data_IF_206791068314
#
_entry.id   IF_206791068314
#
_cell.length_a   1.000
_cell.length_b   1.000
_cell.length_c   1.000
_cell.angle_alpha   90.00
_cell.angle_beta   90.00
_cell.angle_gamma   90.00
#
_symmetry.space_group_name_H-M   'P 1'
#
loop_
_entity.id
_entity.type
_entity.pdbx_description
1 polymer ?
#
# COMPACT_ATOMS: atom_id res chain seq x y z
N UNK A 1 -29.31 -13.59 -16.11
CA UNK A 1 -28.69 -12.55 -15.31
C UNK A 1 -27.42 -13.33 -14.61
N UNK A 2 -26.34 -13.35 -15.31
CA UNK A 2 -25.46 -14.39 -14.43
C UNK A 2 -24.86 -13.89 -13.11
N UNK A 3 -24.95 -14.87 -12.35
CA UNK A 3 -23.68 -15.16 -10.88
C UNK A 3 -22.78 -14.55 -10.70
N UNK A 4 -21.85 -14.09 -12.22
CA UNK A 4 -20.54 -13.71 -12.29
C UNK A 4 -20.76 -12.01 -11.86
N UNK A 5 -21.80 -11.68 -11.66
CA UNK A 5 -22.07 -9.84 -11.45
C UNK A 5 -22.01 -9.88 -9.66
N UNK A 6 -21.64 -11.01 -9.22
CA UNK A 6 -21.77 -10.36 -7.46
C UNK A 6 -20.61 -11.22 -6.81
N UNK A 7 -19.69 -11.51 -7.60
CA UNK A 7 -18.12 -11.69 -7.48
C UNK A 7 -16.85 -9.77 -7.15
N UNK A 8 -17.57 -9.11 -7.35
CA UNK A 8 -17.09 -7.99 -6.90
C UNK A 8 -17.35 -7.97 -5.41
N UNK A 9 -17.60 -8.83 -4.59
CA UNK A 9 -17.74 -8.73 -3.18
C UNK A 9 -15.85 -8.58 -3.21
N UNK A 10 -15.14 -7.89 -2.19
CA UNK A 10 -13.28 -7.89 -2.59
C UNK A 10 -13.24 -9.26 -1.46
N UNK A 11 -12.56 -9.79 -2.38
CA UNK A 11 -11.61 -11.24 -1.94
C UNK A 11 -11.01 -10.53 0.00
N UNK A 12 -11.05 -11.15 0.65
CA UNK A 12 -10.39 -10.48 1.93
C UNK A 12 -9.11 -10.39 1.71
N UNK A 13 -7.71 -11.40 0.75
CA UNK A 13 -7.07 -11.74 0.42
C UNK A 13 -6.70 -10.39 -0.73
N UNK A 14 -7.46 -9.77 -1.31
CA UNK A 14 -7.16 -9.23 -2.08
C UNK A 14 -6.73 -7.43 -0.96
N UNK A 15 -8.36 -7.58 -0.16
CA UNK A 15 -8.01 -6.15 0.68
C UNK A 15 -6.72 -5.82 1.48
N UNK A 16 -6.51 -7.32 2.16
CA UNK A 16 -5.14 -7.33 2.78
C UNK A 16 -3.78 -7.12 2.63
N UNK A 17 -3.70 -7.91 0.67
CA UNK A 17 -2.42 -7.25 -0.05
C UNK A 17 -2.39 -5.97 -0.39
N UNK A 18 -3.57 -5.22 -0.71
CA UNK A 18 -3.80 -3.57 -1.05
C UNK A 18 -3.42 -3.02 0.46
N UNK A 19 -3.75 -3.24 1.31
CA UNK A 19 -3.67 -2.63 2.90
C UNK A 19 -2.16 -2.68 3.31
N UNK A 20 -1.04 -4.01 3.07
CA UNK A 20 -0.09 -4.32 2.97
C UNK A 20 0.41 -3.35 2.00
N UNK A 21 0.50 -3.52 0.46
CA UNK A 21 1.35 -2.81 -0.30
C UNK A 21 1.38 -1.08 -0.36
N UNK A 22 -0.10 -0.91 0.66
CA UNK A 22 -0.21 1.09 0.54
C UNK A 22 0.91 1.06 2.09
N UNK A 23 0.51 0.64 2.86
CA UNK A 23 1.80 0.69 4.05
C UNK A 23 2.88 0.66 3.69
N UNK A 24 3.90 -0.06 2.92
CA UNK A 24 4.90 -0.49 2.28
C UNK A 24 5.27 1.20 1.93
N UNK A 25 4.53 1.59 0.32
CA UNK A 25 4.64 2.46 -0.22
C UNK A 25 4.74 3.63 0.28
N UNK A 26 3.78 4.03 1.23
CA UNK A 26 3.53 4.82 2.01
C UNK A 26 4.95 5.63 3.09
N UNK A 27 5.27 4.17 3.72
CA UNK A 27 6.19 4.58 4.99
C UNK A 27 7.61 4.35 4.38
N UNK A 28 7.82 4.05 3.34
CA UNK A 28 9.28 4.35 2.20
C UNK A 28 9.53 5.77 2.20
N UNK A 29 8.12 5.98 0.92
CA UNK A 29 8.25 7.41 0.21
C UNK A 29 8.14 8.39 1.78
N UNK A 30 7.38 8.11 2.43
CA UNK A 30 7.51 9.22 3.57
C UNK A 30 8.61 9.15 4.82
N UNK A 31 9.47 8.49 4.60
CA UNK A 31 10.94 8.78 5.07
C UNK A 31 11.85 9.42 3.84
N UNK A 32 11.56 9.27 2.80
CA UNK A 32 12.56 9.51 2.26
C UNK A 32 12.26 11.36 1.79
N UNK A 33 10.62 11.44 1.40
CA UNK A 33 10.20 12.81 1.14
C UNK A 33 10.54 13.55 2.75
N UNK A 34 10.62 13.25 4.09
CA UNK A 34 10.73 13.81 5.52
C UNK A 34 12.43 14.13 5.29
N UNK A 35 12.85 13.16 5.10
CA UNK A 35 14.48 13.23 4.84
C UNK A 35 14.89 14.80 4.07
N UNK A 36 14.16 14.71 2.97
CA UNK A 36 14.56 15.96 1.94
C UNK A 36 13.81 17.47 2.11
N UNK A 37 12.67 17.16 2.81
CA UNK A 37 11.50 18.01 2.97
C UNK A 37 11.54 18.20 5.12
N UNK A 38 12.96 18.62 5.42
CA UNK A 38 12.27 18.20 7.27
C UNK A 38 11.40 19.14 8.01
N UNK A 39 11.11 20.91 7.22
CA UNK A 39 10.40 21.65 7.84
C UNK A 39 8.71 21.48 7.03
N UNK A 40 8.95 20.25 6.55
CA UNK A 40 6.94 20.85 5.75
C UNK A 40 6.43 20.23 6.74
N UNK A 41 5.20 21.07 6.39
CA UNK A 41 3.93 21.02 7.18
C UNK A 41 2.96 19.29 6.55
N UNK A 42 2.02 19.05 7.15
CA UNK A 42 1.23 17.92 7.15
C UNK A 42 0.36 17.97 5.69
N UNK A 43 0.10 19.09 5.49
CA UNK A 43 -0.92 19.96 4.24
C UNK A 43 0.41 19.40 2.72
N UNK A 44 1.47 19.42 2.93
CA UNK A 44 2.40 19.50 1.93
C UNK A 44 2.85 17.89 2.02
N UNK A 45 2.84 17.55 2.88
CA UNK A 45 3.20 16.03 2.41
C UNK A 45 1.98 15.33 2.11
N UNK A 46 0.81 15.98 2.44
CA UNK A 46 -0.35 14.94 1.84
C UNK A 46 -0.68 15.72 0.56
N UNK A 47 -0.32 16.68 -0.13
CA UNK A 47 -0.32 16.86 -1.28
C UNK A 47 0.94 16.56 -2.05
N UNK A 48 2.11 16.65 -1.73
CA UNK A 48 3.04 15.85 -2.07
C UNK A 48 2.73 14.16 -2.00
N UNK A 49 2.04 13.66 -1.54
CA UNK A 49 1.98 12.39 -1.19
C UNK A 49 0.80 11.87 -2.55
N UNK A 50 -0.01 12.58 -2.78
CA UNK A 50 -1.24 12.05 -4.04
C UNK A 50 -0.42 12.57 -4.87
N UNK A 51 0.62 13.26 -5.50
CA UNK A 51 1.39 13.47 -6.37
C UNK A 51 2.38 12.15 -6.68
N UNK A 52 3.11 11.75 -5.31
CA UNK A 52 3.91 10.47 -5.97
C UNK A 52 3.18 9.17 -5.90
N UNK A 53 1.74 9.24 -4.81
CA UNK A 53 0.96 7.90 -4.96
C UNK A 53 0.71 7.03 -5.79
N UNK A 54 0.72 7.04 -7.14
CA UNK A 54 0.45 6.11 -8.23
C UNK A 54 1.71 5.34 -8.17
N UNK A 55 2.89 5.90 -8.87
CA UNK A 55 4.31 5.60 -9.07
C UNK A 55 4.81 4.79 -7.64
N UNK A 56 4.48 5.33 -6.25
CA UNK A 56 5.04 4.79 -5.26
C UNK A 56 3.92 2.99 -4.99
N UNK A 57 2.98 3.08 -5.32
CA UNK A 57 1.93 2.00 -5.08
C UNK A 57 2.01 1.19 -6.49
N UNK A 58 2.75 1.40 -7.40
CA UNK A 58 2.99 0.51 -8.93
C UNK A 58 4.43 0.17 -8.10
N UNK A 59 5.83 0.56 -7.25
CA UNK A 59 6.81 0.40 -6.48
C UNK A 59 6.26 -0.66 -5.27
N UNK A 60 5.39 -0.19 -4.49
CA UNK A 60 5.48 -1.43 -3.37
C UNK A 60 4.55 -2.71 -3.82
N UNK A 61 3.49 -2.68 -4.93
CA UNK A 61 3.05 -3.99 -5.59
C UNK A 61 3.80 -4.91 -5.81
N UNK A 62 4.75 -4.27 -6.71
CA UNK A 62 6.12 -4.75 -7.04
C UNK A 62 6.91 -5.65 -6.40
N UNK A 63 7.31 -5.11 -5.08
CA UNK A 63 8.01 -5.72 -3.81
C UNK A 63 7.38 -6.37 -3.44
N UNK A 64 5.60 -6.10 -3.05
CA UNK A 64 5.18 -7.47 -2.48
C UNK A 64 4.60 -8.70 -3.01
N UNK A 65 4.67 -8.40 -4.40
CA UNK A 65 5.07 -9.63 -5.37
C UNK A 65 6.08 -10.40 -5.53
N UNK A 66 7.16 -9.61 -4.91
CA UNK A 66 8.78 -10.43 -4.61
C UNK A 66 8.33 -11.23 -3.65
N UNK A 67 8.28 -10.28 -2.25
CA UNK A 67 8.14 -11.39 -1.30
C UNK A 67 6.53 -12.51 -1.54
N UNK A 68 6.16 -12.50 -2.02
CA UNK A 68 5.43 -13.95 -2.46
C UNK A 68 6.10 -14.70 -3.46
N UNK A 69 7.11 -14.46 -4.15
CA UNK A 69 7.49 -15.26 -4.94
C UNK A 69 8.51 -16.11 -4.01
N UNK A 70 9.25 -15.37 -3.07
CA UNK A 70 10.03 -15.91 -2.09
C UNK A 70 9.26 -16.82 -0.91
N UNK A 71 8.29 -16.68 -1.09
CA UNK A 71 7.50 -18.21 -0.09
C UNK A 71 7.09 -17.01 1.17
N UNK A 72 7.10 -15.64 0.95
CA UNK A 72 6.03 -15.20 2.10
C UNK A 72 4.80 -14.67 2.13
N UNK A 73 3.81 -15.15 2.48
CA UNK A 73 2.30 -14.74 3.16
C UNK A 73 2.19 -13.41 3.49
N UNK A 74 0.78 -12.40 3.04
CA UNK A 74 0.42 -11.68 3.72
C UNK A 74 -0.59 -11.66 4.24
N UNK A 75 -0.62 -11.67 5.49
CA UNK A 75 -1.83 -11.85 6.50
C UNK A 75 -2.26 -10.95 7.05
N UNK A 76 -3.42 -10.76 7.44
CA UNK A 76 -3.44 -9.74 8.53
C UNK A 76 -3.71 -9.91 9.90
N UNK A 77 -2.53 -9.48 10.55
CA UNK A 77 -2.55 -10.04 11.99
C UNK A 77 -3.38 -9.34 12.96
N UNK A 78 -3.78 -10.17 14.19
CA UNK A 78 -4.54 -10.01 14.97
C UNK A 78 -4.30 -8.44 15.62
N UNK A 79 -4.98 -7.44 15.57
CA UNK A 79 -4.03 -6.45 16.23
C UNK A 79 -4.02 -6.52 17.76
N UNK A 80 -2.53 -6.50 18.31
CA UNK A 80 -2.26 -6.68 19.58
C UNK A 80 -2.68 -5.14 20.30
N UNK A 81 -3.95 -5.26 21.10
CA UNK A 81 -4.44 -4.73 21.86
C UNK A 81 -3.52 -3.60 22.50
#
# INVERSE_FOLDING_TARGET
MSESDAKAVTDPEMRVRRKAARAIGYALWRHDWRKDHPEAGRDEMDAAWEAAKAEEMKKARRALSALEREGFDVVEARRRG
#
